data_IF_143506823223
#
_entry.id   IF_143506823223
#
_cell.length_a   1.000
_cell.length_b   1.000
_cell.length_c   1.000
_cell.angle_alpha   90.00
_cell.angle_beta   90.00
_cell.angle_gamma   90.00
#
_symmetry.space_group_name_H-M   'P 1'
#
loop_
_entity.id
_entity.type
_entity.pdbx_description
1 polymer ?
#
# COMPACT_ATOMS: atom_id res chain seq x y z
N UNK A 1 -0.02 -2.37 37.45
CA UNK A 1 -1.56 -1.49 37.31
C UNK A 1 -2.46 -2.48 36.44
N UNK A 2 -3.58 -2.95 36.03
CA UNK A 2 -4.36 -3.87 35.53
C UNK A 2 -4.33 -3.24 33.74
N UNK A 3 -4.68 -2.32 33.68
CA UNK A 3 -4.51 -1.83 32.22
C UNK A 3 -3.26 -1.82 31.54
N UNK A 4 -2.05 -1.57 32.14
CA UNK A 4 -1.07 -1.68 31.85
C UNK A 4 -0.12 -3.08 31.37
N UNK A 5 -0.94 -4.18 31.98
CA UNK A 5 -0.69 -5.59 31.40
C UNK A 5 -1.58 -5.87 30.87
N UNK A 6 -2.67 -5.09 30.45
CA UNK A 6 -3.42 -5.28 28.81
C UNK A 6 -2.63 -4.72 27.88
N UNK A 7 -1.93 -3.44 27.88
CA UNK A 7 -1.59 -2.77 27.11
C UNK A 7 -0.19 -3.43 26.50
N UNK A 8 0.75 -4.51 27.60
CA UNK A 8 1.68 -5.31 27.22
C UNK A 8 1.65 -6.61 27.23
N UNK A 9 -0.28 -7.11 26.78
CA UNK A 9 -0.67 -8.46 26.33
C UNK A 9 -0.09 -9.43 27.21
N UNK A 10 -0.18 -8.92 28.46
CA UNK A 10 0.39 -9.95 29.53
C UNK A 10 -1.06 -10.54 30.28
N UNK A 11 -2.07 -9.69 30.08
CA UNK A 11 -3.50 -10.34 30.43
C UNK A 11 -4.68 -10.09 29.32
N UNK A 12 -5.34 -10.71 28.95
CA UNK A 12 -6.22 -11.02 28.56
C UNK A 12 -7.60 -10.59 28.72
N UNK A 13 -8.14 -9.60 28.75
CA UNK A 13 -9.40 -8.88 29.33
C UNK A 13 -10.49 -9.83 29.07
N UNK A 14 -11.42 -10.02 29.89
CA UNK A 14 -13.15 -10.37 29.64
C UNK A 14 -13.78 -9.59 28.62
N UNK A 15 -14.36 -10.09 27.69
CA UNK A 15 -15.36 -9.29 26.66
C UNK A 15 -16.32 -8.18 27.73
N UNK A 16 -16.42 -8.33 28.75
CA UNK A 16 -17.50 -7.02 29.70
C UNK A 16 -16.80 -6.13 30.20
N UNK A 17 -15.17 -6.44 29.97
CA UNK A 17 -14.06 -5.60 30.32
C UNK A 17 -13.66 -4.82 29.35
N UNK A 18 -14.03 -5.61 27.90
CA UNK A 18 -13.30 -4.46 26.56
C UNK A 18 -14.59 -3.72 26.25
N UNK A 19 -15.78 -3.89 26.45
CA UNK A 19 -17.08 -2.93 26.25
C UNK A 19 -16.85 -1.72 27.34
N UNK A 20 -16.34 -2.09 28.36
CA UNK A 20 -16.56 -0.72 29.53
C UNK A 20 -15.02 0.29 28.99
N UNK A 21 -13.85 -0.74 28.30
CA UNK A 21 -12.53 0.04 27.72
C UNK A 21 -13.07 0.70 26.81
N UNK A 22 -13.93 0.19 25.85
CA UNK A 22 -14.35 1.06 24.24
C UNK A 22 -15.01 2.15 24.73
N UNK A 23 -16.14 1.94 25.96
CA UNK A 23 -17.34 2.86 26.41
C UNK A 23 -16.47 3.78 27.14
N UNK A 24 -15.44 3.59 28.01
CA UNK A 24 -14.44 4.80 28.55
C UNK A 24 -13.69 5.63 27.64
N UNK A 25 -13.19 4.61 26.75
CA UNK A 25 -12.51 5.61 25.09
C UNK A 25 -12.88 6.41 23.79
N UNK A 26 -14.27 5.92 24.78
CA UNK A 26 -15.35 6.56 23.62
C UNK A 26 -14.93 6.07 22.04
N UNK A 27 -14.62 4.94 21.94
CA UNK A 27 -14.23 4.53 20.26
C UNK A 27 -15.74 3.41 20.65
N UNK A 28 -15.63 2.41 19.39
CA UNK A 28 -16.70 1.03 18.87
C UNK A 28 -15.25 -0.32 19.37
N UNK A 29 -15.91 -1.24 19.66
CA UNK A 29 -14.93 -2.31 20.60
C UNK A 29 -14.33 -2.96 19.32
N UNK A 30 -14.06 -2.68 18.01
CA UNK A 30 -13.54 -2.82 17.19
C UNK A 30 -12.33 -1.77 16.76
N UNK A 31 -12.37 -1.19 17.34
CA UNK A 31 -11.31 -0.09 17.23
C UNK A 31 -10.35 -0.46 17.94
N UNK A 32 -10.49 -1.29 19.66
CA UNK A 32 -9.47 -1.84 20.29
C UNK A 32 -8.51 -2.70 19.17
N UNK A 33 -9.24 -3.48 18.29
CA UNK A 33 -8.51 -4.53 17.64
C UNK A 33 -8.14 -3.97 16.46
N UNK A 34 -7.86 -2.58 15.70
CA UNK A 34 -7.64 -1.81 14.75
C UNK A 34 -6.02 -1.97 15.01
N UNK A 35 -5.81 -2.95 14.02
CA UNK A 35 -4.34 -2.24 13.37
C UNK A 35 -3.73 -0.82 13.06
N UNK A 36 -3.41 -0.08 14.31
CA UNK A 36 -2.32 1.56 13.68
C UNK A 36 -1.93 1.34 12.54
N UNK A 37 -1.56 -0.17 12.22
CA UNK A 37 -0.64 0.45 10.62
C UNK A 37 -2.01 0.12 9.40
N UNK A 38 -2.70 -0.37 9.75
CA UNK A 38 -3.85 -0.43 8.80
C UNK A 38 -4.39 0.91 7.95
N UNK A 39 -4.27 1.72 8.61
CA UNK A 39 -5.07 3.55 8.00
C UNK A 39 -3.75 4.30 7.52
N UNK A 40 -3.02 3.85 8.08
CA UNK A 40 -1.30 4.81 7.67
C UNK A 40 -0.66 3.99 6.43
N UNK A 41 -0.71 2.47 6.55
CA UNK A 41 -0.12 2.23 5.57
C UNK A 41 -0.93 1.88 4.41
N UNK A 42 -2.51 1.97 4.67
CA UNK A 42 -3.31 1.73 3.49
C UNK A 42 -2.73 2.68 2.50
N UNK A 43 -2.78 4.28 2.43
CA UNK A 43 -2.11 5.14 2.10
C UNK A 43 -0.86 5.00 1.71
N UNK A 44 0.39 4.77 2.73
CA UNK A 44 1.82 4.51 1.65
C UNK A 44 1.70 3.28 0.62
N UNK A 45 0.61 2.23 1.23
CA UNK A 45 0.67 1.42 0.14
C UNK A 45 0.29 1.80 -1.13
N UNK A 46 -0.80 2.36 -1.26
CA UNK A 46 -1.38 2.68 -2.36
C UNK A 46 -0.34 3.83 -3.16
N UNK A 47 0.30 4.94 -2.29
CA UNK A 47 1.20 5.67 -3.14
C UNK A 47 2.43 4.98 -3.68
N UNK A 48 2.84 3.78 -2.96
CA UNK A 48 3.70 3.00 -3.23
C UNK A 48 3.45 2.33 -4.76
N UNK A 49 2.54 1.53 -4.50
CA UNK A 49 1.41 0.75 -5.87
C UNK A 49 1.61 1.57 -6.99
N UNK A 50 0.88 2.69 -6.55
CA UNK A 50 1.02 4.15 -7.65
C UNK A 50 2.10 4.11 -8.95
N UNK A 51 3.21 4.69 -7.78
CA UNK A 51 4.46 4.69 -8.23
C UNK A 51 5.01 3.62 -9.19
N UNK A 52 5.15 2.36 -8.84
CA UNK A 52 5.51 1.34 -9.34
C UNK A 52 4.48 1.09 -10.20
N UNK A 53 3.26 1.49 -10.78
CA UNK A 53 3.03 1.36 -11.58
C UNK A 53 3.18 2.51 -12.77
N UNK A 54 3.70 3.56 -12.61
CA UNK A 54 4.29 4.60 -13.39
C UNK A 54 5.40 4.05 -14.02
N UNK A 55 6.47 3.42 -13.28
CA UNK A 55 7.18 3.06 -13.71
C UNK A 55 7.94 2.22 -14.83
N UNK A 56 6.81 1.15 -14.26
CA UNK A 56 6.40 0.09 -15.35
C UNK A 56 5.99 0.48 -16.49
N UNK A 57 5.37 1.23 -16.51
CA UNK A 57 4.42 1.82 -17.80
C UNK A 57 5.32 2.47 -18.82
N UNK A 58 6.03 3.23 -17.66
CA UNK A 58 7.00 4.22 -18.72
C UNK A 58 8.51 2.89 -19.60
N UNK A 59 8.74 1.90 -18.59
CA UNK A 59 9.42 0.74 -18.77
C UNK A 59 9.43 0.10 -20.35
N UNK A 60 8.22 -0.28 -20.19
CA UNK A 60 7.24 -0.93 -20.97
C UNK A 60 7.08 -0.34 -22.46
N UNK A 61 6.89 1.24 -22.12
CA UNK A 61 6.58 1.97 -23.32
C UNK A 61 7.85 2.45 -24.22
N UNK A 62 9.34 2.55 -23.08
CA UNK A 62 10.20 2.81 -24.02
C UNK A 62 10.21 1.08 -24.39
N UNK A 63 10.12 -0.02 -24.24
CA UNK A 63 10.49 -1.32 -24.89
C UNK A 63 9.55 -1.04 -26.30
N UNK A 64 8.60 -0.80 -26.50
CA UNK A 64 7.56 -0.83 -27.14
C UNK A 64 8.37 0.02 -28.50
N UNK A 65 8.67 1.69 -27.84
CA UNK A 65 9.73 2.33 -29.16
C UNK A 65 10.72 1.81 -29.34
N UNK A 66 11.39 1.00 -28.49
CA UNK A 66 12.49 0.46 -29.37
C UNK A 66 12.60 -0.84 -30.35
N UNK A 67 11.78 -1.68 -29.83
CA UNK A 67 10.99 -2.44 -31.26
C UNK A 67 10.53 -2.26 -31.98
N UNK A 68 9.48 -0.82 -32.39
CA UNK A 68 8.82 -0.12 -33.22
C UNK A 68 9.95 0.24 -33.94
N UNK A 69 10.75 0.54 -33.40
CA UNK A 69 12.21 1.90 -34.52
C UNK A 69 12.76 0.54 -35.25
N UNK A 70 13.58 -0.70 -34.61
CA UNK A 70 14.00 -1.81 -34.55
C UNK A 70 13.46 -2.20 -35.97
N UNK A 71 12.03 -2.40 -35.86
CA UNK A 71 11.19 -3.42 -37.31
C UNK A 71 10.49 -2.65 -37.77
N UNK A 72 9.97 -1.72 -37.57
CA UNK A 72 8.76 -0.62 -38.30
C UNK A 72 9.47 1.05 -39.04
N UNK A 73 10.69 0.85 -38.74
CA UNK A 73 11.31 2.06 -39.35
C UNK A 73 11.59 1.90 -41.04
N UNK A 74 11.03 2.45 -42.13
CA UNK A 74 11.63 2.10 -42.72
C UNK A 74 12.91 2.48 -43.05
N UNK A 75 13.70 1.52 -44.39
CA UNK A 75 15.07 1.87 -44.19
C UNK A 75 15.84 3.08 -45.05
N UNK A 76 16.28 4.07 -44.67
CA UNK A 76 16.51 5.19 -45.24
C UNK A 76 17.10 5.23 -46.43
N UNK A 77 16.30 5.25 -47.61
CA UNK A 77 16.47 5.42 -49.15
C UNK A 77 17.67 6.25 -49.34
N UNK A 78 18.60 5.40 -49.37
CA UNK A 78 19.95 5.82 -49.92
C UNK A 78 19.69 6.12 -51.07
N UNK A 79 19.29 7.86 -51.35
CA UNK A 79 19.24 8.54 -52.38
C UNK A 79 20.91 8.70 -53.32
N UNK A 80 20.73 7.49 -54.30
CA UNK A 80 21.72 7.45 -54.79
C UNK A 80 21.40 7.90 -56.26
N UNK A 81 21.99 9.30 -56.96
CA UNK A 81 22.14 9.84 -58.04
C UNK A 81 22.54 8.98 -59.57
#
# INVERSE_FOLDING_TARGET
>A
HYVAEIEAAKKYPSAQTLERLSDALKISPSELFADVTSGATAFQRHKEMTALSRELRAELNGRIDAVTKKHLSPPSRDSRE
#
